data_IF_717177811527
#
_entry.id   IF_717177811527
#
_cell.length_a   1.000
_cell.length_b   1.000
_cell.length_c   1.000
_cell.angle_alpha   90.00
_cell.angle_beta   90.00
_cell.angle_gamma   90.00
#
_symmetry.space_group_name_H-M   'P 1'
#
loop_
_entity.id
_entity.type
_entity.pdbx_description
1 polymer ?
#
# COMPACT_ATOMS: atom_id res chain seq x y z
N UNK A 1 -39.94 -25.76 -34.57
CA UNK A 1 -39.77 -24.27 -34.37
C UNK A 1 -38.87 -24.30 -32.93
N UNK A 2 -38.83 -24.63 -31.99
CA UNK A 2 -38.80 -24.79 -30.39
C UNK A 2 -37.19 -24.54 -30.00
N UNK A 3 -36.25 -25.52 -30.10
CA UNK A 3 -34.99 -25.40 -29.81
C UNK A 3 -34.16 -24.33 -29.74
N UNK A 4 -34.07 -23.94 -31.05
CA UNK A 4 -32.84 -23.38 -31.81
C UNK A 4 -32.96 -21.54 -31.30
N UNK A 5 -34.54 -21.58 -31.16
CA UNK A 5 -34.83 -19.81 -31.00
C UNK A 5 -34.53 -19.80 -28.74
N UNK A 6 -34.79 -20.82 -28.13
CA UNK A 6 -34.29 -21.35 -26.84
C UNK A 6 -32.98 -20.80 -26.52
N UNK A 7 -31.70 -21.79 -27.47
CA UNK A 7 -30.58 -21.64 -27.21
C UNK A 7 -29.95 -20.06 -27.55
N UNK A 8 -30.87 -19.24 -28.49
CA UNK A 8 -30.48 -18.15 -28.68
C UNK A 8 -30.81 -17.70 -27.56
N UNK A 9 -31.72 -17.45 -27.31
CA UNK A 9 -32.22 -16.41 -26.33
C UNK A 9 -31.31 -16.27 -25.02
N UNK A 10 -30.95 -17.99 -24.35
CA UNK A 10 -30.24 -18.10 -23.24
C UNK A 10 -28.67 -17.66 -23.17
N UNK A 11 -28.40 -17.95 -24.63
CA UNK A 11 -27.02 -17.69 -25.22
C UNK A 11 -26.71 -15.93 -24.81
N UNK A 12 -28.07 -15.00 -25.15
CA UNK A 12 -28.02 -13.42 -25.39
C UNK A 12 -28.34 -13.06 -23.90
N UNK A 13 -29.26 -13.83 -23.43
CA UNK A 13 -29.33 -13.72 -21.91
C UNK A 13 -28.03 -13.55 -21.14
N UNK A 14 -27.38 -14.46 -21.30
CA UNK A 14 -26.09 -15.14 -20.01
C UNK A 14 -25.03 -13.92 -21.19
N UNK A 15 -24.88 -13.49 -22.21
CA UNK A 15 -23.75 -12.83 -22.56
C UNK A 15 -24.10 -11.20 -22.46
N UNK A 16 -25.34 -10.64 -21.75
CA UNK A 16 -25.55 -9.91 -21.58
C UNK A 16 -25.29 -9.36 -19.66
N UNK A 17 -25.64 -10.86 -18.88
CA UNK A 17 -25.25 -10.66 -17.68
C UNK A 17 -23.81 -10.77 -17.20
N UNK A 18 -23.11 -11.52 -18.71
CA UNK A 18 -21.52 -11.57 -18.19
C UNK A 18 -21.10 -10.05 -18.65
N UNK A 19 -21.84 -9.11 -19.62
CA UNK A 19 -21.22 -8.06 -20.12
C UNK A 19 -22.15 -6.87 -18.99
N UNK A 20 -23.15 -6.99 -17.85
CA UNK A 20 -23.66 -6.46 -17.10
C UNK A 20 -22.47 -6.78 -15.49
N UNK A 21 -22.09 -8.04 -15.59
CA UNK A 21 -20.71 -8.13 -14.28
C UNK A 21 -19.50 -7.74 -14.66
N UNK A 22 -19.70 -7.49 -16.14
CA UNK A 22 -17.92 -7.02 -16.48
C UNK A 22 -17.77 -5.44 -16.48
N UNK A 23 -19.33 -4.81 -16.50
CA UNK A 23 -19.04 -3.60 -15.92
C UNK A 23 -18.26 -2.96 -14.85
N UNK A 24 -16.76 -3.09 -15.07
CA UNK A 24 -16.16 -2.70 -14.12
C UNK A 24 -16.65 -1.22 -13.35
N UNK A 25 -17.59 -1.14 -12.43
CA UNK A 25 -18.16 0.02 -12.21
C UNK A 25 -16.79 0.87 -11.64
N UNK A 26 -16.95 2.16 -12.65
CA UNK A 26 -15.62 3.22 -12.22
C UNK A 26 -15.69 3.40 -10.54
N UNK A 27 -15.01 3.24 -9.79
CA UNK A 27 -14.90 3.85 -8.50
C UNK A 27 -14.53 4.93 -8.51
N UNK A 28 -15.35 5.84 -7.53
CA UNK A 28 -15.13 7.38 -7.40
C UNK A 28 -14.06 7.93 -7.04
N UNK A 29 -13.66 6.63 -6.44
CA UNK A 29 -11.65 6.79 -5.32
C UNK A 29 -10.77 7.34 -6.72
N UNK A 30 -9.98 7.72 -6.39
CA UNK A 30 -9.33 8.60 -7.36
C UNK A 30 -8.48 9.62 -7.27
N UNK A 31 -8.50 10.93 -7.85
CA UNK A 31 -7.49 11.75 -7.58
C UNK A 31 -8.04 13.24 -6.53
N UNK A 32 -9.63 13.14 -6.18
CA UNK A 32 -9.97 13.64 -5.86
C UNK A 32 -10.00 13.07 -3.76
N UNK A 33 -9.59 11.96 -3.93
CA UNK A 33 -9.82 10.74 -2.49
C UNK A 33 -8.48 11.47 -1.69
N UNK A 34 -8.47 11.95 -0.23
CA UNK A 34 -7.78 11.80 0.41
C UNK A 34 -6.73 11.08 0.50
N UNK A 35 -7.17 9.46 0.53
CA UNK A 35 -6.39 8.35 0.96
C UNK A 35 -6.18 7.89 -0.31
N UNK A 36 -6.06 8.59 -1.87
CA UNK A 36 -5.33 8.13 -2.60
C UNK A 36 -4.18 8.67 -3.10
N UNK A 37 -4.07 10.24 -2.16
CA UNK A 37 -2.99 10.98 -1.45
C UNK A 37 -2.32 10.20 -1.08
N UNK A 38 -2.94 10.34 -0.01
CA UNK A 38 -1.79 9.35 1.29
C UNK A 38 -1.13 7.97 1.05
N UNK A 39 -1.93 7.10 -0.01
CA UNK A 39 -1.35 6.21 -0.40
C UNK A 39 -0.23 6.48 -1.09
N UNK A 40 -0.25 7.34 -2.31
CA UNK A 40 0.55 7.75 -3.01
C UNK A 40 2.28 8.40 -2.30
N UNK A 41 1.34 9.24 -1.28
CA UNK A 41 2.85 10.21 -0.80
C UNK A 41 3.53 8.95 -0.16
N UNK A 42 2.97 7.83 0.47
CA UNK A 42 3.58 6.80 1.56
C UNK A 42 4.41 5.78 0.37
N UNK A 43 3.99 5.51 -0.43
CA UNK A 43 4.40 4.25 -1.51
C UNK A 43 5.49 4.92 -2.39
N UNK A 44 5.58 6.40 -2.77
CA UNK A 44 6.87 7.24 -3.28
C UNK A 44 7.77 7.50 -2.54
N UNK A 45 7.16 7.89 -0.74
CA UNK A 45 8.51 7.94 0.63
C UNK A 45 9.42 7.09 0.56
N UNK A 46 8.30 5.56 1.34
CA UNK A 46 8.99 4.31 1.33
C UNK A 46 10.07 3.88 0.26
N UNK A 47 9.76 3.91 -1.41
CA UNK A 47 10.60 3.66 -2.10
C UNK A 47 11.90 4.99 -2.11
N UNK A 48 11.70 6.54 -1.63
CA UNK A 48 12.95 7.52 -1.72
C UNK A 48 13.99 6.72 -0.46
N UNK A 49 13.43 6.14 0.91
CA UNK A 49 14.16 5.40 1.76
C UNK A 49 14.70 4.45 0.93
N UNK A 50 13.85 3.72 0.62
CA UNK A 50 14.75 2.21 0.11
C UNK A 50 15.92 2.58 -0.94
N UNK A 51 15.32 3.82 -1.89
CA UNK A 51 16.63 4.19 -2.69
C UNK A 51 17.89 4.97 -1.95
N UNK A 52 17.74 5.35 -1.12
CA UNK A 52 18.89 6.05 0.04
C UNK A 52 19.36 5.07 0.76
N UNK A 53 18.85 3.74 1.08
CA UNK A 53 19.24 2.39 1.47
C UNK A 53 20.54 1.91 0.35
N UNK A 54 20.15 2.32 -0.43
CA UNK A 54 21.03 1.67 -2.27
C UNK A 54 22.14 2.50 -1.78
N UNK A 55 21.85 4.08 -2.25
CA UNK A 55 22.57 4.65 -2.71
C UNK A 55 23.92 5.60 -1.93
N UNK A 56 23.13 5.67 -0.47
CA UNK A 56 23.35 5.72 0.92
C UNK A 56 23.40 5.38 2.24
N UNK A 57 23.70 4.07 2.57
CA UNK A 57 23.77 3.39 3.63
C UNK A 57 23.29 3.64 4.54
N UNK A 58 24.89 4.11 5.00
CA UNK A 58 24.62 4.80 6.01
C UNK A 58 24.03 5.65 6.85
N UNK A 59 23.59 6.74 5.59
CA UNK A 59 22.46 7.84 6.20
C UNK A 59 20.98 7.34 6.04
N UNK A 60 20.84 6.57 5.40
CA UNK A 60 19.37 5.30 5.71
C UNK A 60 19.68 4.85 6.84
N UNK A 61 20.87 4.34 7.33
CA UNK A 61 20.38 3.58 8.68
C UNK A 61 20.68 4.52 10.07
N UNK A 62 21.04 5.27 9.88
CA UNK A 62 21.10 6.68 10.80
C UNK A 62 19.86 7.53 10.76
N UNK A 63 18.75 7.66 9.67
CA UNK A 63 17.82 7.89 9.56
C UNK A 63 16.62 6.99 9.83
N UNK A 64 17.05 5.37 10.13
CA UNK A 64 16.24 4.71 10.62
C UNK A 64 16.59 4.56 12.10
N UNK A 65 17.65 5.04 12.55
CA UNK A 65 17.39 4.89 14.04
C UNK A 65 18.93 4.11 14.80
N UNK A 66 19.35 3.46 13.83
CA UNK A 66 19.88 2.14 14.25
C UNK A 66 21.28 2.27 13.15
N UNK A 67 21.89 2.57 13.48
CA UNK A 67 23.59 2.86 13.20
C UNK A 67 24.25 1.13 12.80
N UNK A 68 24.82 1.41 11.83
CA UNK A 68 25.33 -0.09 11.29
C UNK A 68 26.81 0.30 12.14
N UNK A 69 27.61 -1.05 13.02
CA UNK A 69 28.49 -0.92 13.67
C UNK A 69 29.44 -1.77 12.98
N UNK A 70 29.32 -2.25 11.79
CA UNK A 70 30.66 -2.61 10.56
C UNK A 70 30.79 -2.66 9.07
N UNK A 71 30.77 -2.90 8.35
CA UNK A 71 31.18 -3.23 6.95
C UNK A 71 30.00 -3.88 6.58
N UNK A 72 29.76 -5.37 7.37
CA UNK A 72 29.54 -6.20 6.69
C UNK A 72 27.31 -5.64 7.13
N UNK A 73 27.19 -4.63 7.67
CA UNK A 73 25.96 -4.01 7.72
C UNK A 73 25.31 -3.39 6.71
N UNK A 74 26.22 -3.06 5.70
CA UNK A 74 25.77 -2.51 4.25
C UNK A 74 24.93 -3.10 3.76
N UNK A 75 25.36 -4.45 3.58
CA UNK A 75 24.83 -5.23 2.53
C UNK A 75 23.30 -5.69 2.83
N UNK A 76 22.46 -5.55 4.78
CA UNK A 76 21.62 -5.68 5.22
C UNK A 76 20.55 -4.49 5.18
N UNK A 77 21.51 -3.21 5.00
CA UNK A 77 21.22 -2.00 4.91
C UNK A 77 20.15 -2.32 3.37
N UNK A 78 21.47 -2.78 2.02
CA UNK A 78 21.23 -3.16 0.78
C UNK A 78 19.57 -3.37 0.84
N UNK A 79 19.70 -4.66 1.63
CA UNK A 79 18.77 -5.86 1.38
C UNK A 79 17.25 -4.80 1.76
N UNK A 80 17.00 -4.29 3.17
CA UNK A 80 16.42 -3.65 3.39
C UNK A 80 15.84 -2.70 2.37
N UNK A 81 16.66 -1.79 2.04
CA UNK A 81 15.83 -0.80 0.64
C UNK A 81 15.55 -1.56 -0.43
N UNK A 82 16.05 -2.44 -0.69
CA UNK A 82 15.04 -3.24 -1.61
C UNK A 82 13.62 -3.73 -1.60
N UNK A 83 13.53 -4.21 -0.20
CA UNK A 83 12.43 -4.25 0.17
C UNK A 83 11.55 -2.95 0.19
N UNK A 84 11.87 -2.06 0.63
CA UNK A 84 11.15 -0.66 1.17
C UNK A 84 10.61 -0.61 -0.74
N UNK A 85 11.33 -0.15 -1.40
CA UNK A 85 11.35 -0.10 -2.91
C UNK A 85 10.08 -1.24 -3.40
N UNK A 86 10.09 -2.50 -3.10
CA UNK A 86 8.94 -3.42 -3.59
C UNK A 86 8.00 -3.46 -3.14
N UNK A 87 7.96 -2.79 -1.50
CA UNK A 87 6.70 -2.46 -1.04
C UNK A 87 6.06 -0.88 -1.43
N UNK A 88 6.82 -0.05 -1.50
CA UNK A 88 6.02 0.93 -2.57
C UNK A 88 5.21 0.62 -3.73
N UNK A 89 6.47 -0.11 -4.59
CA UNK A 89 5.82 -0.56 -6.06
C UNK A 89 5.02 -1.35 -6.21
N UNK A 90 4.73 -2.05 -5.42
CA UNK A 90 3.25 -3.09 -5.52
C UNK A 90 1.86 -2.21 -5.30
N UNK A 91 1.87 -1.19 -4.31
CA UNK A 91 1.66 -0.32 -4.30
C UNK A 91 0.85 0.87 -5.62
N UNK A 92 1.59 1.29 -6.26
CA UNK A 92 1.83 1.88 -7.35
C UNK A 92 0.57 1.75 -8.30
N UNK A 93 0.61 0.24 -9.42
CA UNK A 93 -0.03 -0.23 -10.08
C UNK A 93 -1.70 -0.11 -9.58
N UNK A 94 -1.84 -0.68 -8.25
CA UNK A 94 -2.92 -0.85 -7.98
C UNK A 94 -3.59 0.29 -7.44
N UNK A 95 -2.85 1.60 -7.22
CA UNK A 95 -3.15 3.23 -7.14
C UNK A 95 -3.61 3.43 -8.55
N UNK A 96 -2.75 3.26 -9.79
CA UNK A 96 -3.08 3.62 -11.17
C UNK A 96 -4.45 2.69 -11.76
N UNK A 97 -4.40 1.52 -11.26
CA UNK A 97 -6.09 0.84 -11.69
C UNK A 97 -7.00 1.22 -11.16
N UNK A 98 -6.95 2.32 -9.61
CA UNK A 98 -7.83 2.38 -8.92
C UNK A 98 -8.52 1.30 -8.02
N UNK A 99 -7.77 0.29 -7.71
CA UNK A 99 -8.37 -1.09 -7.17
C UNK A 99 -8.23 -0.49 -5.63
N UNK A 100 -9.37 0.29 -5.10
CA UNK A 100 -9.42 0.61 -4.22
C UNK A 100 -9.14 -0.69 -2.98
N UNK A 101 -10.08 -1.41 -3.03
CA UNK A 101 -10.30 -2.70 -2.19
C UNK A 101 -9.19 -3.55 -2.20
N UNK A 102 -8.13 -3.52 -2.96
CA UNK A 102 -7.14 -4.34 -3.42
C UNK A 102 -6.24 -3.46 -2.27
N UNK A 103 -5.77 -2.11 -2.53
CA UNK A 103 -4.82 -1.23 -1.97
C UNK A 103 -5.09 -1.12 -0.75
N UNK A 104 -6.59 -0.92 -0.32
CA UNK A 104 -6.99 -1.34 1.30
C UNK A 104 -6.25 -2.33 1.97
N UNK A 105 -6.43 -3.71 1.45
CA UNK A 105 -5.97 -4.79 1.49
C UNK A 105 -4.41 -4.95 2.20
N UNK A 106 -3.91 -4.53 1.00
CA UNK A 106 -2.27 -4.70 0.48
C UNK A 106 -1.71 -3.49 1.35
N UNK A 107 -1.84 -2.07 1.51
CA UNK A 107 -1.11 -0.97 2.50
C UNK A 107 -1.98 -1.18 3.40
N UNK A 108 -2.89 -1.94 4.62
CA UNK A 108 -3.14 -2.31 5.79
C UNK A 108 -2.03 -3.54 6.38
N UNK A 109 -1.92 -4.23 5.27
CA UNK A 109 -1.03 -5.41 5.87
C UNK A 109 0.72 -4.74 5.63
N UNK A 110 0.87 -3.40 4.80
CA UNK A 110 2.29 -3.09 4.48
C UNK A 110 2.07 -2.19 6.12
N UNK A 111 1.64 -2.12 6.55
CA UNK A 111 1.34 -0.95 8.07
C UNK A 111 1.85 -1.98 9.77
N UNK A 112 2.14 -2.49 8.98
CA UNK A 112 2.54 -3.73 10.00
C UNK A 112 4.13 -3.14 9.89
N UNK A 113 5.21 -2.62 8.70
CA UNK A 113 6.24 -2.59 8.24
C UNK A 113 6.66 -1.56 9.44
N UNK A 114 5.80 -0.32 9.84
CA UNK A 114 6.78 0.53 10.47
C UNK A 114 6.05 0.44 11.93
N UNK A 115 5.13 -0.34 12.35
CA UNK A 115 5.07 -1.08 13.52
C UNK A 115 5.93 -1.63 14.11
N UNK A 116 6.47 -2.64 13.30
CA UNK A 116 7.98 -3.48 13.38
C UNK A 116 8.84 -2.56 13.72
N UNK A 117 8.89 -1.70 12.60
CA UNK A 117 10.38 -0.47 12.56
C UNK A 117 9.89 0.01 14.41
N UNK A 118 8.86 0.90 14.67
CA UNK A 118 9.03 1.40 15.71
C UNK A 118 9.44 -0.03 17.01
N UNK A 119 8.89 -0.84 17.22
CA UNK A 119 9.06 -2.04 18.04
C UNK A 119 10.68 -2.09 17.90
N UNK A 120 11.36 -2.33 16.83
CA UNK A 120 12.62 -2.17 16.77
C UNK A 120 13.42 -1.19 17.46
N UNK A 121 13.29 -0.57 17.05
CA UNK A 121 13.88 1.06 17.90
C UNK A 121 13.74 0.80 19.05
N UNK A 122 12.08 0.72 19.85
CA UNK A 122 11.92 0.56 21.18
C UNK A 122 12.56 -0.46 21.91
N UNK A 123 13.20 -1.42 21.30
CA UNK A 123 13.56 -2.94 21.67
C UNK A 123 15.63 -2.32 21.68
N UNK A 124 16.02 -1.80 20.74
CA UNK A 124 17.27 -1.51 20.68
C UNK A 124 17.94 -0.10 21.46
N UNK A 125 16.93 0.82 21.10
CA UNK A 125 17.34 2.21 21.51
C UNK A 125 16.68 2.70 23.20
N UNK A 126 15.95 1.98 23.39
CA UNK A 126 14.76 2.39 24.05
C UNK A 126 13.78 3.45 23.86
N UNK A 127 13.32 3.95 25.38
CA UNK A 127 12.01 4.69 24.87
C UNK A 127 12.42 6.03 24.87
N UNK A 128 13.46 6.41 25.27
CA UNK A 128 14.40 7.74 25.50
C UNK A 128 14.82 8.39 23.89
N UNK A 129 14.50 7.57 23.04
CA UNK A 129 15.09 7.59 21.47
C UNK A 129 13.73 8.06 21.15
N UNK A 130 12.98 9.53 21.32
CA UNK A 130 11.75 10.11 20.98
C UNK A 130 11.70 10.27 19.74
N UNK A 131 12.81 10.94 18.77
CA UNK A 131 12.72 11.16 17.95
C UNK A 131 12.72 9.84 16.75
N UNK A 132 13.37 8.93 16.64
CA UNK A 132 13.13 7.56 15.74
C UNK A 132 11.72 6.88 15.83
N UNK A 133 11.72 6.91 17.44
CA UNK A 133 9.81 6.57 17.60
C UNK A 133 8.80 7.20 17.09
N UNK A 134 9.15 8.75 16.87
CA UNK A 134 7.94 8.98 16.42
C UNK A 134 7.84 9.11 14.95
N UNK A 135 8.97 8.91 14.14
CA UNK A 135 9.07 8.67 12.77
C UNK A 135 7.95 8.08 12.19
N UNK A 136 8.70 6.51 13.10
CA UNK A 136 8.04 4.94 12.77
C UNK A 136 6.61 5.18 12.85
N UNK A 137 6.29 5.85 14.66
CA UNK A 137 4.68 5.53 14.84
C UNK A 137 4.02 6.59 14.45
N UNK A 138 4.30 7.51 14.04
CA UNK A 138 3.31 8.50 13.43
C UNK A 138 2.98 7.72 11.97
N UNK A 139 4.18 7.69 11.30
CA UNK A 139 3.82 7.28 9.99
C UNK A 139 2.82 5.75 9.93
N UNK A 140 3.44 4.94 11.34
CA UNK A 140 1.96 3.85 11.40
C UNK A 140 0.69 4.18 11.51
N UNK A 141 0.67 5.35 12.59
CA UNK A 141 -0.69 6.02 12.82
C UNK A 141 -1.27 6.76 11.67
N UNK A 142 -0.56 7.46 10.78
CA UNK A 142 -1.60 8.02 9.85
C UNK A 142 -1.84 6.64 8.91
N UNK A 143 -1.01 5.57 8.35
CA UNK A 143 -1.30 4.39 7.59
C UNK A 143 -2.27 3.99 8.17
N UNK A 144 -2.91 3.70 9.31
CA UNK A 144 -3.87 2.89 10.30
C UNK A 144 -5.29 3.68 10.02
N UNK A 145 -4.76 5.50 10.10
CA UNK A 145 -5.74 6.26 9.53
C UNK A 145 -6.21 5.89 8.15
N UNK A 146 -5.58 5.67 7.48
CA UNK A 146 -5.65 5.87 5.98
C UNK A 146 -6.01 4.58 5.47
N UNK A 147 -5.91 3.38 5.94
CA UNK A 147 -5.88 2.40 5.90
C UNK A 147 -7.67 2.51 6.27
N UNK A 148 -8.34 2.95 7.35
CA UNK A 148 -9.66 2.81 8.00
C UNK A 148 -10.24 3.78 6.33
N UNK A 149 -9.98 4.92 6.20
CA UNK A 149 -10.38 5.17 5.11
C UNK A 149 -10.37 4.90 3.61
N UNK A 150 -9.69 4.24 3.75
CA UNK A 150 -9.40 2.73 2.51
C UNK A 150 -10.99 1.86 2.55
N UNK A 151 -11.16 1.83 3.49
CA UNK A 151 -12.39 0.50 3.61
C UNK A 151 -13.76 1.37 3.72
N UNK A 152 -13.44 2.40 4.54
CA UNK A 152 -15.04 3.49 4.90
C UNK A 152 -15.31 4.11 3.96
N UNK A 153 -14.35 5.50 3.01
CA UNK A 153 -14.53 6.29 2.23
C UNK A 153 -15.48 5.65 1.12
N UNK A 154 -16.46 6.64 0.83
CA UNK A 154 -17.45 6.55 -0.21
C UNK A 154 -17.57 5.51 -1.20
N UNK A 155 -17.98 4.81 -1.20
CA UNK A 155 -18.37 4.08 -2.78
C UNK A 155 -20.00 3.58 -3.14
N UNK A 156 -20.11 4.95 -3.51
CA UNK A 156 -21.66 4.84 -3.58
C UNK A 156 -22.10 3.95 -4.87
N UNK A 157 -22.05 2.64 -4.27
CA UNK A 157 -22.66 0.83 -5.12
C UNK A 157 -23.94 2.09 -5.96
N UNK A 158 -24.58 1.65 -7.26
CA UNK A 158 -25.78 1.93 -7.36
C UNK A 158 -26.47 1.39 -6.69
N UNK A 159 -28.07 2.12 -5.90
CA UNK A 159 -28.92 1.02 -5.12
C UNK A 159 -29.55 0.22 -6.56
N UNK A 160 -29.54 -0.81 -6.26
CA UNK A 160 -30.73 -1.52 -6.69
C UNK A 160 -31.75 -1.28 -6.61
#
# INVERSE_FOLDING_TARGET
MSRAFLYHNFVFTKKKDMKMKMQIHPSLWGIRSVSFWSVLILALGIIYIGVRFITHPETGAQGYGIAFQNAGDIAYGKIKGIRDIVSGLVLLPLLWMRMRKAVAWVFSIATLVPVCDFLIILHYNGSHDIAHLLVHGLTAAVMVITSILLFYGISTSPKN
#
